data_IF_576316327505
#
_entry.id   IF_576316327505
#
_cell.length_a   1.000
_cell.length_b   1.000
_cell.length_c   1.000
_cell.angle_alpha   90.00
_cell.angle_beta   90.00
_cell.angle_gamma   90.00
#
_symmetry.space_group_name_H-M   'P 1'
#
loop_
_entity.id
_entity.type
_entity.pdbx_description
1 polymer ?
#
# COMPACT_ATOMS: atom_id res chain seq x y z
N UNK A 1 16.94 26.78 0.90
CA UNK A 1 16.44 26.48 -0.09
C UNK A 1 15.49 25.66 0.39
N UNK A 2 14.19 25.69 0.00
CA UNK A 2 12.95 24.52 -0.01
C UNK A 2 13.20 23.48 -0.71
N UNK A 3 13.60 22.44 -0.82
CA UNK A 3 13.93 21.51 -1.48
C UNK A 3 12.72 21.23 -2.24
N UNK A 4 12.44 20.91 -3.19
CA UNK A 4 11.61 21.11 -4.21
C UNK A 4 10.69 20.11 -4.44
N UNK A 5 9.34 19.89 -3.69
CA UNK A 5 8.47 18.78 -3.62
C UNK A 5 8.09 18.35 -4.63
N UNK A 6 8.44 16.65 -5.04
CA UNK A 6 8.03 15.81 -5.45
C UNK A 6 6.71 16.15 -6.60
N UNK A 7 6.96 16.13 -7.82
CA UNK A 7 5.57 16.64 -8.72
C UNK A 7 4.56 15.08 -8.93
N UNK A 8 5.07 13.71 -9.22
CA UNK A 8 4.80 12.95 -9.85
C UNK A 8 5.18 11.80 -9.23
N UNK A 9 3.79 10.78 -9.43
CA UNK A 9 4.58 9.17 -8.50
C UNK A 9 5.68 8.73 -9.61
N UNK A 10 5.83 8.93 -10.80
CA UNK A 10 7.29 8.45 -11.38
C UNK A 10 8.77 9.74 -10.92
N UNK A 11 8.53 10.38 -10.70
CA UNK A 11 9.53 10.92 -9.71
C UNK A 11 9.28 10.14 -8.47
N UNK A 12 8.65 10.21 -7.38
CA UNK A 12 8.46 9.50 -6.27
C UNK A 12 9.09 8.23 -6.56
N UNK A 13 8.81 7.34 -7.46
CA UNK A 13 9.06 6.08 -7.34
C UNK A 13 10.50 5.33 -6.88
N UNK A 14 11.35 6.01 -7.77
CA UNK A 14 12.94 6.02 -7.39
C UNK A 14 13.22 6.40 -5.74
N UNK A 15 12.71 7.37 -5.64
CA UNK A 15 12.69 7.91 -4.24
C UNK A 15 12.34 6.93 -3.31
N UNK A 16 11.30 6.43 -3.35
CA UNK A 16 10.44 4.99 -2.23
C UNK A 16 11.41 4.47 -2.46
N UNK A 17 11.95 3.75 -3.55
CA UNK A 17 13.28 2.51 -3.59
C UNK A 17 13.86 2.66 -2.83
N UNK A 18 14.36 3.87 -3.14
CA UNK A 18 15.78 4.32 -2.25
C UNK A 18 15.62 4.46 -0.83
N UNK A 19 14.16 4.41 -0.07
CA UNK A 19 14.04 4.38 0.90
C UNK A 19 14.46 3.11 1.49
N UNK A 20 14.19 1.93 0.47
CA UNK A 20 13.93 0.64 0.62
C UNK A 20 14.84 0.00 0.32
N UNK A 21 16.64 0.37 0.34
CA UNK A 21 17.58 -0.32 -0.47
C UNK A 21 17.81 -1.84 0.00
N UNK A 22 17.66 -1.90 1.93
CA UNK A 22 18.05 -3.63 1.83
C UNK A 22 16.91 -4.44 1.94
N UNK A 23 16.87 -5.99 0.94
CA UNK A 23 16.12 -6.61 1.07
C UNK A 23 14.72 -6.61 2.27
N UNK A 24 15.51 -7.01 3.17
CA UNK A 24 15.28 -7.39 4.52
C UNK A 24 13.77 -5.73 4.80
N UNK A 25 14.51 -4.68 4.36
CA UNK A 25 13.14 -3.70 4.73
C UNK A 25 11.55 -3.90 3.54
N UNK A 26 12.27 -4.25 2.55
CA UNK A 26 11.21 -4.78 1.15
C UNK A 26 10.75 -6.00 2.14
N UNK A 27 11.31 -7.19 2.60
CA UNK A 27 10.38 -8.30 3.29
C UNK A 27 9.62 -7.62 4.50
N UNK A 28 9.93 -6.81 5.33
CA UNK A 28 9.26 -6.75 6.78
C UNK A 28 8.29 -6.20 5.66
N UNK A 29 7.73 -4.75 4.78
CA UNK A 29 6.77 -4.53 4.18
C UNK A 29 6.21 -5.48 3.60
N UNK A 30 6.76 -6.32 2.70
CA UNK A 30 5.59 -7.43 2.39
C UNK A 30 4.81 -8.44 3.32
N UNK A 31 6.18 -8.89 4.34
CA UNK A 31 5.05 -9.52 5.38
C UNK A 31 3.86 -8.80 6.29
N UNK A 32 4.03 -7.49 6.55
CA UNK A 32 3.38 -6.40 7.02
C UNK A 32 1.99 -6.83 5.68
N UNK A 33 2.27 -6.17 4.66
CA UNK A 33 1.15 -6.20 3.79
C UNK A 33 0.61 -7.36 3.25
N UNK A 34 0.83 -8.71 3.85
CA UNK A 34 0.54 -10.07 3.31
C UNK A 34 -0.54 -10.35 4.78
N UNK A 35 0.15 -9.83 6.07
CA UNK A 35 -0.62 -9.97 6.80
C UNK A 35 -2.20 -9.06 7.15
N UNK A 36 -2.20 -8.02 6.32
CA UNK A 36 -3.72 -6.73 6.16
C UNK A 36 -4.40 -7.90 5.35
N UNK A 37 -3.61 -8.27 4.26
CA UNK A 37 -4.38 -9.02 3.02
C UNK A 37 -5.36 -10.44 3.81
N UNK A 38 -4.39 -10.84 4.23
CA UNK A 38 -5.03 -12.18 5.12
C UNK A 38 -5.69 -11.97 6.00
N UNK A 39 -5.54 -11.03 7.00
CA UNK A 39 -6.98 -10.39 7.95
C UNK A 39 -7.70 -9.92 7.09
N UNK A 40 -7.74 -9.59 6.48
CA UNK A 40 -9.18 -8.72 5.28
C UNK A 40 -10.05 -10.07 4.59
N UNK A 41 -9.28 -10.88 4.07
CA UNK A 41 -9.62 -11.97 3.36
C UNK A 41 -10.28 -12.90 4.71
N UNK A 42 -9.93 -13.00 5.65
CA UNK A 42 -10.68 -14.01 6.92
C UNK A 42 -11.44 -13.22 7.41
N UNK A 43 -11.58 -12.26 7.17
CA UNK A 43 -12.90 -11.06 7.87
C UNK A 43 -14.02 -11.54 6.83
N UNK A 44 -13.61 -11.25 5.59
CA UNK A 44 -14.89 -11.71 4.35
C UNK A 44 -15.35 -13.33 5.20
N UNK A 45 -14.31 -14.46 5.25
CA UNK A 45 -14.77 -15.49 5.61
C UNK A 45 -15.72 -15.67 6.65
N UNK A 46 -15.20 -15.42 7.60
CA UNK A 46 -15.93 -15.37 9.14
C UNK A 46 -16.65 -14.66 10.15
N UNK A 47 -16.75 -13.61 9.20
CA UNK A 47 -17.84 -12.45 9.64
C UNK A 47 -18.67 -12.47 8.60
N UNK A 48 -19.86 -12.77 8.89
CA UNK A 48 -21.21 -12.79 8.38
C UNK A 48 -21.95 -11.26 7.98
N UNK A 49 -21.03 -10.55 6.91
CA UNK A 49 -21.19 -9.40 6.99
C UNK A 49 -21.45 -9.20 5.14
N UNK A 50 -22.25 -9.40 4.57
CA UNK A 50 -22.76 -8.76 2.92
C UNK A 50 -22.28 -7.39 2.80
N UNK A 51 -21.70 -6.29 3.54
CA UNK A 51 -21.30 -5.47 3.53
C UNK A 51 -19.90 -5.73 3.46
N UNK A 52 -19.08 -6.47 3.73
CA UNK A 52 -17.64 -6.37 3.58
C UNK A 52 -16.97 -7.21 1.82
N UNK A 53 -18.23 -8.18 1.22
CA UNK A 53 -18.38 -9.07 0.01
C UNK A 53 -18.56 -7.72 -1.10
N UNK A 54 -19.53 -6.80 -0.83
CA UNK A 54 -20.06 -6.12 -1.40
C UNK A 54 -18.92 -5.05 -1.59
N UNK A 55 -18.50 -4.64 -0.67
CA UNK A 55 -17.10 -3.48 -0.45
C UNK A 55 -15.63 -3.91 -1.46
N UNK A 56 -15.53 -5.45 -1.46
CA UNK A 56 -14.27 -5.87 -2.07
C UNK A 56 -14.82 -5.87 -3.40
N UNK A 57 -16.05 -6.49 -4.00
CA UNK A 57 -16.16 -6.20 -5.27
C UNK A 57 -16.52 -5.11 -6.03
N UNK A 58 -16.53 -3.83 -4.87
CA UNK A 58 -16.72 -2.46 -5.34
C UNK A 58 -15.48 -2.13 -5.25
N UNK A 59 -14.70 -2.15 -4.36
CA UNK A 59 -13.36 -1.58 -4.76
C UNK A 59 -11.98 -2.08 -5.76
N UNK A 60 -12.75 -3.42 -6.03
CA UNK A 60 -11.97 -4.67 -7.07
C UNK A 60 -12.15 -3.23 -8.28
N UNK A 61 -13.63 -3.65 -8.39
CA UNK A 61 -14.51 -2.58 -9.71
C UNK A 61 -13.93 -1.17 -10.14
N UNK A 62 -13.84 -0.61 -8.56
CA UNK A 62 -13.07 0.70 -8.66
C UNK A 62 -11.58 1.21 -9.31
N UNK A 63 -11.40 0.12 -8.66
CA UNK A 63 -9.41 -0.13 -8.99
C UNK A 63 -9.51 -0.90 -10.01
N UNK A 64 -10.04 -1.48 -11.17
CA UNK A 64 -10.06 -1.96 -12.19
C UNK A 64 -10.23 -0.65 -13.12
N UNK A 65 -11.88 -0.13 -12.87
CA UNK A 65 -12.01 1.09 -13.81
C UNK A 65 -11.05 2.24 -14.07
N UNK A 66 -10.40 2.36 -12.89
CA UNK A 66 -9.66 3.62 -12.70
C UNK A 66 -8.08 3.55 -13.84
N UNK A 67 -7.79 2.36 -14.01
CA UNK A 67 -7.09 1.91 -15.16
C UNK A 67 -7.24 2.27 -16.34
N UNK A 68 -8.53 2.26 -17.34
CA UNK A 68 -8.80 2.55 -18.53
C UNK A 68 -9.95 4.06 -18.53
N UNK A 69 -9.54 4.94 -17.86
CA UNK A 69 -10.48 6.05 -17.37
C UNK A 69 -9.85 6.99 -16.87
N UNK A 70 -9.07 8.10 -17.38
CA UNK A 70 -8.37 9.34 -17.26
C UNK A 70 -9.19 9.94 -15.49
N UNK A 71 -10.57 10.31 -16.36
CA UNK A 71 -11.08 11.72 -15.18
C UNK A 71 -11.87 11.16 -14.63
N UNK A 72 -11.70 10.42 -13.01
CA UNK A 72 -12.92 10.64 -12.21
C UNK A 72 -12.40 10.95 -10.86
N UNK A 73 -11.47 12.37 -10.86
CA UNK A 73 -11.28 12.77 -9.26
C UNK A 73 -12.55 12.14 -8.22
N UNK A 74 -14.06 11.99 -8.83
CA UNK A 74 -14.86 11.51 -7.43
C UNK A 74 -14.90 10.09 -7.45
N UNK A 75 -14.44 9.40 -8.64
CA UNK A 75 -14.45 7.32 -8.02
C UNK A 75 -13.16 7.76 -7.03
N UNK A 76 -12.33 8.48 -7.00
CA UNK A 76 -10.96 8.10 -6.05
C UNK A 76 -11.58 8.58 -4.30
N UNK A 77 -12.83 9.47 -4.37
CA UNK A 77 -13.12 10.28 -3.38
C UNK A 77 -14.57 9.18 -2.69
N UNK A 78 -14.96 8.79 -3.42
CA UNK A 78 -16.30 7.22 -3.50
C UNK A 78 -15.45 6.58 -2.98
N UNK A 79 -14.24 5.93 -3.82
CA UNK A 79 -13.45 4.73 -3.22
C UNK A 79 -12.81 5.34 -1.49
N UNK A 80 -12.50 6.25 -1.27
CA UNK A 80 -12.07 6.89 0.33
C UNK A 80 -13.50 6.74 0.62
N UNK A 81 -14.34 7.09 0.57
CA UNK A 81 -15.40 7.61 1.42
C UNK A 81 -15.85 5.78 1.56
N UNK A 82 -15.95 4.79 0.46
CA UNK A 82 -16.27 3.27 0.68
C UNK A 82 -15.45 2.61 1.91
N UNK A 83 -14.31 3.03 1.41
CA UNK A 83 -13.15 2.48 2.51
C UNK A 83 -13.49 2.84 4.14
N UNK A 84 -13.39 4.13 4.37
CA UNK A 84 -13.71 4.11 5.41
C UNK A 84 -14.65 4.06 6.23
N UNK A 85 -15.59 3.59 5.34
CA UNK A 85 -17.15 3.05 6.08
C UNK A 85 -17.09 1.94 6.38
N UNK A 86 -16.32 1.46 5.55
CA UNK A 86 -15.95 -0.59 5.31
C UNK A 86 -15.05 -0.56 6.87
N UNK A 87 -14.36 0.01 7.27
CA UNK A 87 -13.32 0.57 8.64
C UNK A 87 -14.29 0.36 9.46
N UNK A 88 -14.96 1.10 9.52
CA UNK A 88 -15.99 1.57 10.97
C UNK A 88 -17.17 0.31 10.74
N UNK A 89 -17.60 -0.06 10.09
CA UNK A 89 -18.32 -1.63 9.98
C UNK A 89 -17.65 -2.88 10.57
N UNK A 90 -16.22 -3.07 10.40
CA UNK A 90 -15.57 -4.13 10.51
C UNK A 90 -14.47 -3.78 11.46
N UNK A 91 -14.19 -2.82 12.68
CA UNK A 91 -12.68 -2.44 13.00
C UNK A 91 -12.08 -3.59 13.98
N UNK A 92 -12.19 -4.72 14.16
CA UNK A 92 -11.98 -5.79 14.79
C UNK A 92 -11.09 -6.39 13.16
N UNK A 93 -11.58 -6.39 12.25
CA UNK A 93 -10.50 -7.13 11.19
C UNK A 93 -9.57 -5.67 10.44
N UNK A 94 -9.80 -4.26 10.41
CA UNK A 94 -8.92 -3.43 9.77
C UNK A 94 -8.15 -2.66 11.00
N UNK A 95 -8.37 -2.71 12.41
CA UNK A 95 -7.69 -1.77 12.97
C UNK A 95 -6.26 -2.68 13.50
N UNK A 96 -6.51 -4.19 13.97
CA UNK A 96 -5.42 -5.32 13.99
C UNK A 96 -4.63 -5.26 12.61
N UNK A 97 -4.81 -5.17 11.65
CA UNK A 97 -4.54 -5.80 10.10
C UNK A 97 -3.47 -4.14 10.25
N UNK A 98 -4.55 -2.80 10.39
CA UNK A 98 -3.62 -1.78 10.08
C UNK A 98 -2.78 -1.80 10.81
N UNK A 99 -2.47 -1.92 12.29
CA UNK A 99 -1.71 -1.75 13.01
C UNK A 99 -0.18 -2.66 13.02
N UNK A 100 -0.47 -4.22 12.30
CA UNK A 100 0.18 -5.10 11.78
C UNK A 100 1.07 -4.36 10.60
N UNK A 101 0.57 -4.30 9.73
CA UNK A 101 1.23 -3.53 8.44
C UNK A 101 2.28 -2.54 8.76
N UNK A 102 1.19 -1.67 9.53
CA UNK A 102 2.25 -0.51 9.96
C UNK A 102 3.59 -0.54 11.03
N UNK A 103 3.10 -1.76 11.62
CA UNK A 103 4.47 -2.13 12.60
C UNK A 103 5.37 -2.42 11.85
N UNK A 104 5.17 -3.69 10.92
CA UNK A 104 6.21 -4.29 9.83
C UNK A 104 6.87 -3.12 9.23
N UNK A 105 5.96 -2.50 8.74
CA UNK A 105 6.95 -1.25 7.89
C UNK A 105 7.79 -0.07 8.96
N UNK A 106 7.45 0.09 9.90
CA UNK A 106 8.47 1.04 10.74
C UNK A 106 9.16 0.26 11.14
N UNK A 107 9.40 -1.12 11.88
CA UNK A 107 10.58 -1.89 12.26
C UNK A 107 11.60 -1.92 10.79
N UNK A 108 11.35 -1.94 9.40
CA UNK A 108 11.98 -1.45 8.65
C UNK A 108 12.46 -0.21 7.91
N UNK A 109 11.64 0.73 8.35
CA UNK A 109 12.19 1.81 8.06
C UNK A 109 13.44 2.12 9.21
N UNK A 110 13.02 2.06 10.73
CA UNK A 110 13.85 2.77 12.06
C UNK A 110 14.67 1.70 12.32
N UNK A 111 14.47 0.41 11.94
CA UNK A 111 15.33 -0.89 12.54
C UNK A 111 17.01 -0.97 11.32
N UNK A 112 16.09 -1.03 10.24
CA UNK A 112 16.83 -1.79 9.48
C UNK A 112 17.16 -0.59 8.29
N UNK A 113 16.60 0.50 7.59
CA UNK A 113 17.25 1.61 6.96
C UNK A 113 17.82 2.25 7.72
N UNK A 114 17.43 2.68 9.02
CA UNK A 114 17.76 3.85 9.65
C UNK A 114 17.01 5.13 8.97
N UNK A 115 15.91 5.11 8.42
CA UNK A 115 15.78 6.29 7.84
C UNK A 115 14.07 6.51 8.09
N UNK A 116 13.82 7.86 8.12
CA UNK A 116 12.19 8.60 8.11
C UNK A 116 11.10 7.72 6.89
N UNK A 117 10.09 7.42 7.66
CA UNK A 117 8.92 7.01 6.40
C UNK A 117 8.86 7.78 5.27
N UNK A 118 8.55 7.95 4.38
CA UNK A 118 8.43 8.46 3.16
C UNK A 118 6.73 8.79 3.56
N UNK A 119 6.09 8.07 4.44
CA UNK A 119 4.59 8.30 4.57
C UNK A 119 4.48 9.57 5.42
N UNK A 120 5.69 10.44 5.89
CA UNK A 120 5.45 11.63 6.73
C UNK A 120 5.27 12.43 5.92
N UNK A 121 5.74 12.57 4.16
CA UNK A 121 5.82 13.82 3.88
C UNK A 121 4.83 14.03 2.63
N UNK A 122 4.75 12.25 1.83
CA UNK A 122 3.84 11.91 1.21
C UNK A 122 3.18 10.41 1.64
N UNK A 123 1.98 11.15 2.22
CA UNK A 123 1.22 9.57 2.72
C UNK A 123 0.66 8.80 1.49
N UNK A 124 -0.14 9.27 0.77
CA UNK A 124 -0.96 8.57 -0.41
C UNK A 124 0.02 8.02 -1.57
N UNK A 125 1.10 8.46 -1.54
CA UNK A 125 2.27 7.94 -2.33
C UNK A 125 3.33 6.36 -2.03
N UNK A 126 3.58 6.67 -0.48
CA UNK A 126 3.92 5.90 0.12
C UNK A 126 2.91 4.33 0.29
N UNK A 127 1.59 4.81 0.19
CA UNK A 127 0.95 3.41 0.39
C UNK A 127 0.88 2.73 -0.73
N UNK A 128 0.34 3.86 -2.53
CA UNK A 128 0.74 3.29 -3.49
C UNK A 128 2.27 2.32 -3.32
N UNK A 129 3.24 2.95 -3.12
CA UNK A 129 4.49 2.86 -3.43
C UNK A 129 4.35 0.75 -2.74
N UNK A 130 3.51 1.22 -1.63
CA UNK A 130 3.68 -0.38 -0.68
C UNK A 130 3.21 -1.31 -1.64
N UNK A 131 2.05 -0.97 -1.98
CA UNK A 131 1.15 -1.97 -3.21
C UNK A 131 1.76 -1.84 -4.39
N UNK A 132 2.70 -1.44 -4.66
CA UNK A 132 3.32 -1.06 -6.15
C UNK A 132 4.41 -2.04 -5.90
N UNK A 133 5.41 -1.80 -4.79
CA UNK A 133 6.61 -2.73 -4.13
C UNK A 133 5.94 -4.37 -4.02
N UNK A 134 4.69 -4.60 -3.38
CA UNK A 134 4.43 -5.82 -3.14
C UNK A 134 3.92 -6.67 -4.20
N UNK A 135 3.44 -6.47 -5.21
CA UNK A 135 2.80 -6.73 -7.08
C UNK A 135 4.43 -7.10 -6.93
N UNK A 136 5.09 -6.04 -7.45
CA UNK A 136 6.75 -6.17 -7.71
C UNK A 136 7.33 -8.09 -7.29
N UNK A 137 7.32 -7.60 -5.54
CA UNK A 137 7.83 -9.26 -5.41
C UNK A 137 7.02 -10.34 -5.48
N UNK A 138 5.54 -10.47 -5.11
CA UNK A 138 4.46 -11.32 -5.68
C UNK A 138 5.16 -11.98 -6.94
N UNK A 139 5.56 -10.81 -7.92
CA UNK A 139 6.19 -11.38 -9.53
C UNK A 139 7.54 -11.77 -9.05
N UNK A 140 8.34 -12.15 -8.06
CA UNK A 140 9.60 -12.65 -8.20
C UNK A 140 10.39 -11.17 -8.56
N UNK A 141 10.29 -9.91 -8.30
CA UNK A 141 11.24 -8.99 -8.53
C UNK A 141 11.59 -8.42 -7.14
N UNK A 142 12.34 -7.05 -7.18
CA UNK A 142 12.93 -7.02 -5.76
C UNK A 142 13.46 -7.96 -4.44
N UNK A 143 13.62 -8.85 -4.39
CA UNK A 143 13.66 -9.74 -3.39
C UNK A 143 15.25 -9.73 -3.01
N UNK A 144 15.95 -9.86 -3.76
CA UNK A 144 17.88 -9.66 -3.49
C UNK A 144 18.61 -8.67 -3.70
N UNK A 145 18.08 -7.68 -4.66
CA UNK A 145 18.43 -6.32 -5.59
C UNK A 145 18.40 -6.20 -7.04
N UNK A 146 17.37 -6.41 -7.44
CA UNK A 146 16.86 -5.84 -8.99
C UNK A 146 17.56 -4.37 -8.66
N UNK A 147 17.86 -4.39 -9.83
CA UNK A 147 18.21 -3.06 -9.41
C UNK A 147 17.02 -2.11 -9.98
N UNK A 148 17.14 -0.84 -8.93
CA UNK A 148 16.04 -0.02 -8.81
C UNK A 148 15.83 0.98 -10.08
N UNK A 149 16.85 0.79 -10.70
CA UNK A 149 17.22 1.32 -12.11
C UNK A 149 16.38 1.78 -13.52
N UNK A 150 15.57 1.09 -13.45
CA UNK A 150 14.89 0.78 -15.04
C UNK A 150 13.41 1.64 -14.82
N UNK A 151 12.74 1.40 -13.30
CA UNK A 151 11.63 2.20 -13.05
C UNK A 151 10.28 1.66 -14.65
N UNK A 152 10.58 0.45 -15.22
CA UNK A 152 10.20 -0.53 -16.66
C UNK A 152 9.76 -1.53 -15.63
N UNK A 153 8.39 -1.71 -15.21
CA UNK A 153 7.88 -2.96 -15.22
C UNK A 153 6.53 -2.56 -15.33
#
# INVERSE_FOLDING_TARGET
>A
MAEERIKTFKEFWPYYLAEHRRPLCRVLHFVGTSGFLAAFVAGLIYLPQPTLLAFGLVAFANGMAGRYIEPIRPARRLTAVTALAAMAIAPQVFIPGIVWAYGCAWVGHFKVENNRPATFDYPAWSLIGDFRMYGMMTLGHLWSGDSVATGEA
#
